data_IF_784457051284
#
_entry.id   IF_784457051284
#
_cell.length_a   1.000
_cell.length_b   1.000
_cell.length_c   1.000
_cell.angle_alpha   90.00
_cell.angle_beta   90.00
_cell.angle_gamma   90.00
#
_symmetry.space_group_name_H-M   'P 1'
#
loop_
_entity.id
_entity.type
_entity.pdbx_description
1 polymer ?
#
# COMPACT_ATOMS: atom_id res chain seq x y z
N UNK A 1 30.80 11.99 -66.47
CA UNK A 1 30.69 13.02 -65.95
C UNK A 1 29.62 13.52 -65.56
N UNK A 2 29.20 13.50 -63.95
CA UNK A 2 29.71 13.19 -62.89
C UNK A 2 28.90 12.53 -61.75
N UNK A 3 29.42 11.82 -60.65
CA UNK A 3 28.95 10.83 -59.85
C UNK A 3 28.72 11.97 -58.74
N UNK A 4 28.02 11.59 -57.61
CA UNK A 4 27.80 12.23 -56.63
C UNK A 4 27.18 11.39 -55.55
N UNK A 5 28.52 11.25 -55.00
CA UNK A 5 28.84 10.33 -53.27
C UNK A 5 27.63 11.19 -52.18
N UNK A 6 27.02 10.39 -51.42
CA UNK A 6 26.61 10.55 -50.41
C UNK A 6 27.16 10.52 -49.07
N UNK A 7 27.44 11.76 -48.26
CA UNK A 7 28.42 10.98 -47.21
C UNK A 7 27.51 10.69 -46.19
N UNK A 8 27.98 9.73 -45.08
CA UNK A 8 27.62 9.17 -44.07
C UNK A 8 28.41 10.22 -42.62
N UNK A 9 27.54 10.38 -42.26
CA UNK A 9 27.85 11.63 -40.94
C UNK A 9 28.14 10.59 -40.02
N UNK A 10 29.29 10.46 -39.60
CA UNK A 10 29.41 9.51 -38.46
C UNK A 10 29.75 10.17 -37.05
N UNK A 11 28.72 10.00 -36.53
CA UNK A 11 28.50 11.06 -34.77
C UNK A 11 29.33 10.18 -33.58
N UNK A 12 30.37 10.99 -33.06
CA UNK A 12 31.43 10.43 -31.96
C UNK A 12 31.18 11.00 -31.14
N UNK A 13 31.05 9.95 -29.82
CA UNK A 13 30.41 10.34 -28.41
C UNK A 13 31.79 10.60 -27.90
N UNK A 14 31.84 11.68 -26.84
CA UNK A 14 32.88 11.67 -25.85
C UNK A 14 33.00 10.79 -24.88
N UNK A 15 34.49 10.31 -24.49
CA UNK A 15 34.87 9.86 -23.45
C UNK A 15 34.63 10.08 -22.34
N UNK A 16 33.88 10.32 -21.04
CA UNK A 16 33.98 10.74 -19.96
C UNK A 16 34.94 9.93 -19.03
N UNK A 17 36.10 10.57 -18.74
CA UNK A 17 36.97 10.72 -17.55
C UNK A 17 36.61 10.46 -16.50
N UNK A 18 36.99 8.70 -15.60
CA UNK A 18 36.77 8.50 -14.39
C UNK A 18 37.57 9.19 -13.76
N UNK A 19 37.33 10.00 -12.75
CA UNK A 19 37.84 10.97 -11.59
C UNK A 19 37.93 9.78 -10.52
N UNK A 20 38.95 9.43 -9.90
CA UNK A 20 38.87 8.63 -8.38
C UNK A 20 39.31 9.47 -7.30
N UNK A 21 38.51 9.55 -7.02
CA UNK A 21 38.72 10.28 -5.16
C UNK A 21 38.49 8.98 -4.19
N UNK A 22 39.88 8.56 -3.70
CA UNK A 22 40.31 7.82 -2.54
C UNK A 22 39.53 8.51 -1.28
N UNK A 23 38.64 7.54 -0.73
CA UNK A 23 38.33 7.49 0.71
C UNK A 23 39.08 6.86 1.77
N UNK A 24 40.03 7.30 2.65
CA UNK A 24 40.57 6.29 3.32
C UNK A 24 39.80 6.34 4.78
N UNK A 25 39.63 4.83 4.54
CA UNK A 25 38.20 4.11 6.00
C UNK A 25 39.41 4.05 7.47
N UNK A 26 39.37 5.22 8.52
CA UNK A 26 39.82 5.25 9.38
C UNK A 26 39.40 3.28 10.08
N UNK A 27 39.62 2.73 10.77
CA UNK A 27 39.10 1.44 11.59
C UNK A 27 39.37 1.51 13.39
N UNK A 28 37.96 2.15 13.68
CA UNK A 28 38.37 2.21 15.39
C UNK A 28 37.68 1.07 15.70
N UNK A 29 38.72 0.05 16.05
CA UNK A 29 38.41 -0.97 17.04
C UNK A 29 37.73 -0.49 18.28
N UNK A 30 36.40 -0.54 18.81
CA UNK A 30 36.15 -0.20 20.59
C UNK A 30 35.90 -2.07 20.88
N UNK A 31 36.32 -2.38 21.22
CA UNK A 31 36.36 -3.84 22.47
C UNK A 31 35.53 -3.45 23.80
N UNK A 32 34.78 -3.58 23.79
CA UNK A 32 33.59 -3.55 25.53
C UNK A 32 33.11 -5.03 25.55
N UNK A 33 33.60 -5.73 26.25
CA UNK A 33 33.50 -6.92 26.45
C UNK A 33 32.25 -6.53 28.30
N UNK A 34 31.73 -7.65 28.18
CA UNK A 34 30.98 -8.27 29.76
C UNK A 34 30.12 -7.55 30.19
N UNK A 35 28.78 -7.67 30.75
CA UNK A 35 28.18 -8.33 32.49
C UNK A 35 27.23 -8.35 31.83
N UNK A 36 26.74 -9.56 32.34
CA UNK A 36 25.30 -10.03 32.85
C UNK A 36 25.09 -9.11 34.42
N UNK A 37 23.50 -8.83 34.05
CA UNK A 37 22.97 -8.49 35.41
C UNK A 37 21.45 -8.80 35.70
N UNK A 38 21.10 -9.67 35.78
CA UNK A 38 19.56 -10.31 35.96
C UNK A 38 19.57 -9.86 37.53
N UNK A 39 18.21 -9.24 37.83
CA UNK A 39 17.69 -9.13 39.23
C UNK A 39 16.54 -10.26 38.80
N UNK A 40 16.46 -11.10 39.27
CA UNK A 40 15.32 -11.86 40.27
C UNK A 40 14.67 -11.43 41.39
N UNK A 41 13.76 -10.78 40.78
CA UNK A 41 12.63 -10.74 41.75
C UNK A 41 11.78 -11.60 42.45
N UNK A 42 11.93 -11.85 43.59
CA UNK A 42 11.31 -12.56 44.48
C UNK A 42 9.70 -12.86 44.58
N UNK A 43 9.24 -14.26 44.28
CA UNK A 43 7.49 -14.33 44.67
C UNK A 43 7.44 -13.89 46.24
N UNK A 44 6.22 -13.86 46.36
CA UNK A 44 5.80 -13.43 47.49
C UNK A 44 3.86 -13.84 47.53
N UNK A 45 3.44 -14.72 47.72
CA UNK A 45 2.06 -15.40 47.58
C UNK A 45 1.03 -14.39 48.19
N UNK A 46 0.17 -15.41 47.92
CA UNK A 46 -1.32 -14.44 48.60
C UNK A 46 -1.82 -14.71 49.81
N UNK A 47 -2.49 -13.62 50.32
CA UNK A 47 -3.13 -13.94 51.36
C UNK A 47 -5.03 -14.50 50.88
N UNK A 48 -5.18 -15.37 51.58
CA UNK A 48 -6.36 -16.04 51.26
C UNK A 48 -7.80 -15.12 51.76
N UNK A 49 -8.51 -15.20 51.06
CA UNK A 49 -9.89 -14.56 52.12
C UNK A 49 -9.99 -14.73 53.36
N UNK A 50 -11.13 -13.34 53.79
CA UNK A 50 -12.44 -13.77 54.31
C UNK A 50 -13.32 -12.84 54.46
N UNK A 51 -14.20 -13.01 54.21
CA UNK A 51 -16.21 -12.52 54.84
C UNK A 51 -16.32 -11.03 54.77
N UNK A 52 -17.69 -11.39 54.18
CA UNK A 52 -18.73 -10.87 54.86
C UNK A 52 -19.81 -9.22 54.37
N UNK A 53 -20.42 -8.94 53.74
CA UNK A 53 -21.39 -7.97 53.75
C UNK A 53 -22.22 -8.00 52.32
N UNK A 54 -23.47 -8.66 52.40
CA UNK A 54 -24.33 -8.32 51.92
C UNK A 54 -25.49 -7.77 52.55
N UNK A 55 -26.71 -7.10 51.96
CA UNK A 55 -27.21 -6.56 51.12
C UNK A 55 -27.72 -5.08 51.55
N UNK A 56 -27.50 -4.11 50.21
CA UNK A 56 -28.64 -3.14 50.12
C UNK A 56 -28.64 -2.75 48.92
N UNK A 57 -30.37 -3.13 48.84
CA UNK A 57 -31.24 -3.23 47.93
C UNK A 57 -31.52 -1.52 47.59
N UNK A 58 -32.09 -1.21 46.58
CA UNK A 58 -32.30 0.52 46.10
C UNK A 58 -32.32 0.47 44.54
N UNK A 59 -32.96 -0.08 43.74
CA UNK A 59 -34.33 0.19 43.14
C UNK A 59 -34.46 1.67 43.07
N UNK A 60 -33.73 1.62 41.16
CA UNK A 60 -34.60 2.89 40.72
C UNK A 60 -34.99 2.24 39.55
N UNK A 61 -36.55 2.88 39.02
CA UNK A 61 -37.32 1.70 37.91
C UNK A 61 -37.09 1.54 36.84
N UNK A 62 -37.51 0.57 36.29
CA UNK A 62 -37.75 1.00 34.57
C UNK A 62 -39.07 1.66 34.50
N UNK A 63 -38.35 2.51 33.56
CA UNK A 63 -39.61 2.93 32.69
C UNK A 63 -39.84 2.77 31.80
N UNK A 64 -41.33 2.16 31.02
CA UNK A 64 -41.95 1.37 30.16
C UNK A 64 -42.37 2.66 29.46
N UNK A 65 -42.15 2.85 27.79
CA UNK A 65 -42.71 4.03 27.25
C UNK A 65 -42.65 3.54 25.85
N UNK A 66 -44.41 3.12 26.17
CA UNK A 66 -45.84 2.99 24.60
C UNK A 66 -45.51 2.24 23.93
N UNK A 67 -45.83 0.99 23.77
CA UNK A 67 -46.30 0.47 22.66
C UNK A 67 -47.03 1.47 22.18
N UNK A 68 -47.18 2.01 20.88
CA UNK A 68 -48.06 1.98 20.12
C UNK A 68 -49.05 1.09 19.87
N UNK A 69 -50.29 1.12 19.50
CA UNK A 69 -51.15 0.16 18.86
C UNK A 69 -51.46 -0.01 17.78
N UNK A 70 -51.24 -1.11 16.65
CA UNK A 70 -51.29 -1.93 16.17
C UNK A 70 -52.32 -1.70 15.42
N UNK A 71 -53.29 -1.28 13.91
CA UNK A 71 -54.44 -0.95 13.29
C UNK A 71 -54.25 -2.17 11.89
N UNK A 72 -55.26 -2.68 12.58
CA UNK A 72 -55.81 -3.61 11.57
C UNK A 72 -54.99 -3.98 9.73
N UNK A 73 -54.79 -4.76 9.40
CA UNK A 73 -54.88 -5.16 8.02
C UNK A 73 -56.37 -5.15 7.18
N UNK A 74 -56.26 -4.45 5.75
CA UNK A 74 -56.95 -4.71 4.89
C UNK A 74 -56.26 -5.11 3.56
N UNK A 75 -56.69 -6.46 2.42
CA UNK A 75 -56.14 -7.01 1.58
C UNK A 75 -55.46 -6.34 0.47
N UNK A 76 -54.50 -5.98 -0.27
CA UNK A 76 -54.12 -5.86 -1.59
C UNK A 76 -53.82 -6.83 -2.45
N UNK A 77 -54.69 -7.67 -3.16
CA UNK A 77 -54.51 -8.35 -4.43
C UNK A 77 -53.38 -8.60 -4.78
N UNK A 78 -52.97 -9.63 -5.08
CA UNK A 78 -51.66 -10.10 -5.84
C UNK A 78 -51.96 -9.78 -7.70
N UNK A 79 -51.63 -8.99 -8.40
CA UNK A 79 -51.74 -9.46 -9.94
C UNK A 79 -50.43 -10.36 -10.52
N UNK A 80 -51.22 -11.87 -10.89
CA UNK A 80 -49.98 -12.57 -11.64
C UNK A 80 -49.08 -11.76 -12.51
N UNK A 81 -47.77 -12.83 -12.72
CA UNK A 81 -46.71 -12.37 -13.69
C UNK A 81 -47.30 -12.66 -14.51
N UNK A 82 -46.46 -11.85 -15.61
CA UNK A 82 -45.87 -12.24 -17.25
C UNK A 82 -45.10 -12.27 -17.02
N UNK A 83 -44.68 -13.41 -17.64
CA UNK A 83 -42.74 -14.09 -17.90
C UNK A 83 -42.12 -12.77 -18.72
N UNK A 84 -40.84 -13.12 -18.74
CA UNK A 84 -39.68 -13.01 -19.14
C UNK A 84 -39.99 -12.38 -20.65
N UNK A 85 -39.44 -11.06 -21.18
CA UNK A 85 -38.03 -11.82 -21.90
C UNK A 85 -36.81 -10.55 -21.41
N UNK A 86 -35.64 -11.22 -21.82
CA UNK A 86 -34.85 -10.20 -22.41
C UNK A 86 -33.66 -9.14 -21.74
N UNK A 87 -32.85 -9.68 -21.31
CA UNK A 87 -31.30 -9.28 -21.07
C UNK A 87 -31.26 -7.72 -21.52
N UNK A 88 -31.52 -6.95 -20.68
CA UNK A 88 -30.39 -5.63 -20.78
C UNK A 88 -28.90 -5.35 -20.37
N UNK A 89 -28.30 -5.25 -21.56
CA UNK A 89 -26.87 -4.59 -22.02
C UNK A 89 -26.75 -4.11 -20.40
N UNK A 90 -25.40 -4.45 -20.16
CA UNK A 90 -24.30 -3.83 -19.18
C UNK A 90 -24.10 -2.57 -20.03
N UNK A 91 -23.62 -1.40 -19.63
CA UNK A 91 -23.16 -0.52 -20.68
C UNK A 91 -21.24 -0.83 -20.71
N UNK A 92 -21.24 -1.36 -21.91
CA UNK A 92 -19.67 -1.56 -22.39
C UNK A 92 -19.17 -0.39 -21.83
N UNK A 93 -18.14 0.10 -20.79
CA UNK A 93 -16.99 0.94 -20.38
C UNK A 93 -16.50 0.57 -21.75
N UNK A 94 -15.50 1.68 -22.63
CA UNK A 94 -14.83 1.56 -24.11
C UNK A 94 -13.65 0.78 -23.85
N UNK A 95 -13.18 -0.23 -23.95
CA UNK A 95 -11.93 -1.22 -23.76
C UNK A 95 -11.12 -0.31 -25.06
N UNK A 96 -10.60 1.01 -24.49
CA UNK A 96 -9.47 1.69 -25.38
C UNK A 96 -8.79 0.70 -25.99
N UNK A 97 -7.79 0.72 -27.14
CA UNK A 97 -7.37 -0.31 -27.56
C UNK A 97 -5.39 0.02 -27.15
N UNK A 98 -5.23 -0.61 -27.14
CA UNK A 98 -3.52 -0.52 -26.73
C UNK A 98 -2.85 -0.01 -27.94
N UNK A 99 -1.99 0.79 -27.63
CA UNK A 99 -1.33 0.42 -29.06
C UNK A 99 -0.48 -0.32 -29.02
N UNK A 100 0.09 -1.55 -30.28
CA UNK A 100 0.94 -1.87 -30.12
C UNK A 100 2.26 -1.46 -30.56
N UNK A 101 3.46 -2.20 -30.19
CA UNK A 101 4.33 -1.69 -30.73
C UNK A 101 5.83 0.04 -29.88
N UNK A 102 5.74 -0.36 -28.91
CA UNK A 102 7.15 0.09 -27.93
C UNK A 102 7.96 -1.02 -27.31
N UNK A 103 9.50 -0.79 -27.49
CA UNK A 103 10.16 -1.52 -27.25
C UNK A 103 10.08 -1.94 -25.75
N UNK A 104 10.46 -3.10 -25.08
CA UNK A 104 10.04 -3.81 -24.14
C UNK A 104 11.37 -3.02 -22.75
N UNK A 105 11.22 -1.99 -22.46
CA UNK A 105 11.40 -1.46 -21.02
C UNK A 105 10.50 -2.29 -20.08
N UNK A 106 11.30 -2.93 -18.97
CA UNK A 106 10.37 -3.33 -17.79
C UNK A 106 9.29 -2.78 -17.45
N UNK A 107 7.94 -2.90 -17.46
CA UNK A 107 7.24 -2.08 -17.54
C UNK A 107 6.71 -1.82 -16.66
N UNK A 108 6.49 -0.34 -16.68
CA UNK A 108 4.66 0.49 -15.54
C UNK A 108 3.65 -0.05 -15.52
N UNK A 109 3.78 -1.38 -15.22
CA UNK A 109 2.07 -1.82 -15.21
C UNK A 109 1.54 -1.95 -14.13
N UNK A 110 0.21 -1.29 -14.32
CA UNK A 110 -0.46 -1.70 -13.18
C UNK A 110 -0.78 -2.60 -13.02
N UNK A 111 -0.22 -2.41 -11.05
CA UNK A 111 -1.06 -4.28 -10.58
C UNK A 111 -2.30 -3.72 -9.62
N UNK A 112 -3.04 -4.49 -9.52
CA UNK A 112 -4.18 -4.53 -8.93
C UNK A 112 -4.32 -5.49 -7.92
N UNK A 113 -4.68 -5.30 -6.42
CA UNK A 113 -5.30 -6.15 -5.17
C UNK A 113 -6.62 -5.73 -4.66
N UNK A 114 -7.43 -6.49 -4.39
CA UNK A 114 -8.60 -6.37 -3.81
C UNK A 114 -9.15 -7.42 -2.55
N UNK A 115 -9.83 -6.76 -1.62
CA UNK A 115 -9.87 -7.32 -0.20
C UNK A 115 -10.60 -6.50 0.79
N UNK A 116 -11.73 -6.56 1.53
CA UNK A 116 -11.99 -5.95 2.51
C UNK A 116 -13.29 -5.00 2.16
N UNK A 117 -13.52 -5.55 0.41
CA UNK A 117 -14.58 -3.73 0.25
C UNK A 117 -13.77 -2.90 0.08
N UNK A 118 -11.91 -3.20 -0.62
CA UNK A 118 -11.46 -2.27 -0.94
C UNK A 118 -10.43 -2.36 -2.04
N UNK A 119 -10.42 -1.92 -3.15
CA UNK A 119 -9.50 -2.35 -4.62
C UNK A 119 -8.03 -1.49 -4.33
N UNK A 120 -7.36 -1.86 -4.21
CA UNK A 120 -5.89 -0.72 -3.96
C UNK A 120 -4.93 -1.15 -5.41
N UNK A 121 -5.22 -0.28 -6.65
CA UNK A 121 -4.10 -0.13 -7.51
C UNK A 121 -3.02 0.34 -7.96
N UNK A 122 -1.87 0.39 -7.83
CA UNK A 122 -0.51 0.55 -8.26
C UNK A 122 -0.22 0.46 -9.08
N UNK A 123 0.80 1.56 -9.72
CA UNK A 123 1.89 2.02 -11.06
C UNK A 123 3.29 2.34 -10.34
N UNK A 124 4.19 1.72 -10.75
CA UNK A 124 5.17 1.68 -10.22
C UNK A 124 5.42 2.86 -11.84
N UNK A 125 6.69 3.78 -11.54
CA UNK A 125 6.39 5.48 -12.31
C UNK A 125 7.81 4.70 -13.16
N UNK A 126 8.31 3.79 -12.59
CA UNK A 126 9.82 3.17 -13.70
C UNK A 126 11.15 3.57 -13.22
N UNK A 127 12.24 3.09 -13.08
CA UNK A 127 13.81 2.83 -13.09
C UNK A 127 14.04 4.88 -12.98
N UNK A 128 13.50 5.28 -13.99
CA UNK A 128 14.02 7.04 -14.63
C UNK A 128 13.38 7.79 -13.47
N UNK A 129 12.46 7.43 -12.97
CA UNK A 129 11.51 8.28 -12.30
C UNK A 129 11.76 7.80 -10.53
N UNK A 130 12.40 6.97 -10.56
CA UNK A 130 13.40 6.16 -9.52
C UNK A 130 11.90 5.38 -8.70
N UNK A 131 12.06 5.10 -7.18
CA UNK A 131 11.02 4.20 -6.32
C UNK A 131 9.49 5.54 -5.74
N UNK A 132 8.91 5.65 -7.24
CA UNK A 132 7.88 6.50 -7.46
C UNK A 132 6.55 5.75 -7.62
N UNK A 133 5.70 5.91 -6.85
CA UNK A 133 4.20 4.95 -7.41
C UNK A 133 2.98 5.77 -7.30
N UNK A 134 2.64 5.73 -8.25
CA UNK A 134 0.85 6.52 -8.54
C UNK A 134 -0.03 4.87 -7.29
N UNK A 135 -1.11 5.32 -6.68
CA UNK A 135 -1.57 4.52 -6.40
C UNK A 135 -3.02 5.28 -6.31
N UNK A 136 -3.99 3.99 -6.51
CA UNK A 136 -5.42 4.22 -6.11
C UNK A 136 -5.85 3.53 -5.42
N UNK A 137 -6.70 4.10 -4.30
CA UNK A 137 -7.47 3.18 -3.56
C UNK A 137 -8.85 3.68 -3.77
N UNK A 138 -9.94 2.56 -4.07
CA UNK A 138 -11.31 2.93 -4.10
C UNK A 138 -12.23 1.92 -3.73
N UNK A 139 -13.37 2.52 -2.91
CA UNK A 139 -14.26 1.72 -1.83
C UNK A 139 -15.51 2.24 -2.05
N UNK A 140 -16.45 1.57 -1.51
CA UNK A 140 -17.93 2.54 -1.49
C UNK A 140 -17.92 1.66 0.01
N UNK A 141 -17.13 1.30 1.16
CA UNK A 141 -17.72 1.24 2.17
C UNK A 141 -16.55 1.37 3.14
N UNK A 142 -16.26 2.25 3.10
CA UNK A 142 -14.81 2.58 4.15
C UNK A 142 -14.19 3.84 3.87
N UNK A 143 -14.22 4.72 4.74
CA UNK A 143 -14.01 6.45 4.81
C UNK A 143 -11.72 5.86 4.37
N UNK A 144 -11.50 6.12 3.29
CA UNK A 144 -9.95 6.26 3.33
C UNK A 144 -9.11 7.24 3.72
N UNK A 145 -10.11 8.67 4.04
CA UNK A 145 -9.10 9.53 4.75
C UNK A 145 -8.55 9.48 5.74
N UNK A 146 -8.59 8.34 6.95
CA UNK A 146 -8.00 7.86 7.79
C UNK A 146 -6.18 7.62 7.59
N UNK A 147 -6.32 6.44 6.14
CA UNK A 147 -5.10 5.98 5.95
C UNK A 147 -3.82 7.17 5.69
N UNK A 148 -2.86 6.84 6.01
CA UNK A 148 -1.66 7.62 5.87
C UNK A 148 -0.47 6.60 4.69
N UNK A 149 -0.60 6.49 3.78
CA UNK A 149 0.42 5.13 3.24
C UNK A 149 1.80 5.22 3.38
N UNK A 150 2.52 6.76 3.82
CA UNK A 150 3.44 7.07 4.81
C UNK A 150 4.18 6.33 5.80
N UNK A 151 2.87 5.91 6.30
CA UNK A 151 2.87 5.11 7.35
C UNK A 151 3.09 3.50 7.80
N UNK A 152 1.89 3.04 6.80
CA UNK A 152 1.47 1.84 6.13
C UNK A 152 2.04 1.17 4.79
N UNK A 153 3.25 1.72 4.35
CA UNK A 153 3.95 1.32 3.40
C UNK A 153 5.44 1.20 3.73
N UNK A 154 5.94 -0.27 2.93
CA UNK A 154 7.54 -0.74 2.82
C UNK A 154 7.92 -1.05 1.12
N UNK A 155 9.03 -0.18 0.91
CA UNK A 155 9.63 -0.27 -0.35
C UNK A 155 11.06 -2.29 0.27
N UNK A 156 10.23 -2.93 -0.85
CA UNK A 156 11.59 -4.30 -0.59
C UNK A 156 12.19 -3.96 -1.65
N UNK A 157 13.40 -4.51 -1.88
CA UNK A 157 14.85 -4.74 -3.05
C UNK A 157 15.06 -6.10 -3.22
N UNK A 158 14.79 -6.73 -4.17
CA UNK A 158 15.30 -7.80 -5.03
C UNK A 158 16.85 -8.55 -3.88
N UNK A 159 17.66 -7.64 -3.71
CA UNK A 159 18.73 -7.37 -2.49
C UNK A 159 18.95 -7.40 -0.90
N UNK A 160 17.45 -7.41 -0.75
CA UNK A 160 16.90 -7.39 0.36
C UNK A 160 16.98 -6.47 1.51
N UNK A 161 17.09 -4.82 0.82
CA UNK A 161 17.02 -3.40 1.41
C UNK A 161 15.81 -3.27 1.76
N UNK A 162 15.56 -2.33 2.45
CA UNK A 162 13.81 -2.15 2.89
C UNK A 162 13.94 -0.23 2.96
N UNK A 163 12.93 0.24 2.56
CA UNK A 163 12.80 1.46 2.88
C UNK A 163 11.24 2.28 2.75
N UNK A 164 11.45 3.15 3.70
CA UNK A 164 9.99 3.93 4.41
C UNK A 164 9.54 4.77 3.34
N UNK A 165 8.47 4.90 2.74
CA UNK A 165 7.76 6.14 2.08
C UNK A 165 8.71 7.69 3.01
N UNK A 166 9.48 8.44 1.91
CA UNK A 166 9.42 9.53 2.09
C UNK A 166 8.00 10.40 2.34
N UNK A 167 7.35 10.07 1.36
CA UNK A 167 5.66 10.82 0.90
C UNK A 167 4.33 10.28 0.87
N UNK A 168 3.19 10.63 1.07
CA UNK A 168 2.27 10.62 0.34
C UNK A 168 1.62 11.78 0.13
N UNK A 169 1.50 11.77 -1.23
CA UNK A 169 1.03 13.33 -1.66
C UNK A 169 -0.82 12.35 -2.34
N UNK A 170 -1.45 12.85 -1.71
CA UNK A 170 -3.33 12.28 -2.15
C UNK A 170 -3.86 13.40 -1.51
N UNK A 171 -4.75 14.19 -2.32
CA UNK A 171 -5.21 14.86 -1.96
C UNK A 171 -6.90 13.92 -1.44
N UNK A 172 -7.76 14.48 -0.15
CA UNK A 172 -8.67 13.89 0.59
C UNK A 172 -9.85 13.50 -0.73
N UNK A 173 -10.50 12.44 -0.20
CA UNK A 173 -11.26 11.78 -1.35
C UNK A 173 -12.45 10.89 -0.67
N UNK A 174 -12.15 10.99 0.65
CA UNK A 174 -13.25 10.09 1.16
C UNK A 174 -13.13 8.87 0.84
N UNK A 175 -14.36 8.14 -0.51
CA UNK A 175 -14.01 6.87 -0.68
C UNK A 175 -13.09 6.08 -1.93
N UNK A 176 -13.17 7.43 -2.23
CA UNK A 176 -11.64 7.10 -3.67
C UNK A 176 -10.90 7.99 -3.80
N UNK A 177 -9.76 7.38 -3.38
CA UNK A 177 -8.51 7.99 -3.08
C UNK A 177 -6.81 8.18 -3.98
N UNK A 178 -6.92 8.91 -5.12
CA UNK A 178 -5.38 8.84 -5.56
C UNK A 178 -4.28 9.88 -5.55
N UNK A 179 -3.14 9.21 -5.09
CA UNK A 179 -2.55 10.36 -5.41
C UNK A 179 -0.44 9.73 -5.64
N UNK A 180 0.60 10.09 -4.91
CA UNK A 180 1.83 9.62 -5.23
C UNK A 180 2.37 9.00 -4.09
N UNK A 181 3.24 7.95 -3.82
CA UNK A 181 3.60 7.61 -3.16
C UNK A 181 5.56 7.30 -3.47
N UNK A 182 5.88 8.50 -2.37
CA UNK A 182 7.77 8.07 -2.81
C UNK A 182 8.20 7.61 -2.15
N UNK A 183 9.36 6.99 -2.26
CA UNK A 183 10.61 6.62 -1.03
C UNK A 183 11.94 7.42 -1.85
N UNK A 184 12.74 6.98 -0.66
CA UNK A 184 14.45 8.08 -0.83
C UNK A 184 14.84 6.86 -2.36
N UNK A 185 15.54 7.93 -2.80
CA UNK A 185 16.90 7.60 -3.92
C UNK A 185 17.74 6.62 -3.84
N UNK A 186 17.94 6.62 -2.22
CA UNK A 186 19.53 6.25 -1.25
C UNK A 186 19.12 4.94 -0.42
N UNK A 187 19.67 4.03 -0.73
CA UNK A 187 19.68 3.40 0.73
C UNK A 187 20.23 3.95 2.37
N UNK A 188 20.60 2.89 3.59
CA UNK A 188 21.18 4.14 4.33
C UNK A 188 22.44 4.06 4.43
N UNK A 189 22.76 3.29 3.37
CA UNK A 189 24.57 2.88 3.06
C UNK A 189 25.04 4.15 1.83
N UNK A 190 24.16 4.80 1.46
CA UNK A 190 24.14 6.08 0.88
C UNK A 190 24.31 5.43 -0.91
N UNK A 191 24.19 3.92 -0.64
CA UNK A 191 23.99 3.57 -2.47
C UNK A 191 22.41 4.04 -2.90
N UNK A 192 22.57 4.16 -4.28
CA UNK A 192 20.99 3.76 -5.07
C UNK A 192 20.28 2.79 -4.71
N UNK A 193 19.15 3.29 -3.85
CA UNK A 193 17.89 1.90 -3.67
C UNK A 193 17.59 0.78 -4.47
N UNK A 194 17.63 1.61 -5.66
CA UNK A 194 16.87 1.04 -7.18
C UNK A 194 18.53 0.67 -7.95
N UNK A 195 19.09 -0.30 -7.74
CA UNK A 195 20.41 -0.17 -8.68
C UNK A 195 20.38 -0.97 -9.91
N UNK A 196 21.34 -0.45 -11.20
CA UNK A 196 21.22 -1.59 -11.90
C UNK A 196 21.34 -3.10 -12.01
N UNK A 197 21.85 -3.62 -10.27
CA UNK A 197 21.85 -5.08 -10.18
C UNK A 197 20.21 -5.51 -9.39
N UNK A 198 19.63 -4.62 -9.04
CA UNK A 198 18.45 -5.00 -8.56
C UNK A 198 17.19 -5.55 -9.63
N UNK A 199 16.82 -6.71 -9.44
CA UNK A 199 16.11 -7.66 -10.37
C UNK A 199 15.05 -7.52 -9.80
N UNK A 200 14.19 -7.14 -8.53
CA UNK A 200 13.08 -6.94 -8.07
C UNK A 200 12.87 -5.73 -7.38
N UNK A 201 11.53 -5.34 -7.29
CA UNK A 201 10.62 -4.53 -6.10
C UNK A 201 9.73 -4.93 -6.22
N UNK A 202 9.27 -4.75 -4.46
CA UNK A 202 8.07 -5.13 -3.50
C UNK A 202 7.57 -3.91 -3.00
N UNK A 203 6.23 -3.11 -3.61
CA UNK A 203 5.24 -2.76 -2.96
C UNK A 203 4.81 -3.05 -1.98
N UNK A 204 5.06 -2.84 -0.23
CA UNK A 204 4.28 -3.71 0.37
C UNK A 204 2.93 -2.66 0.85
N UNK A 205 1.76 -2.66 1.49
CA UNK A 205 0.77 -1.83 1.88
C UNK A 205 0.22 -2.38 2.74
N UNK A 206 -0.12 -2.18 4.33
CA UNK A 206 -0.05 -2.78 5.37
C UNK A 206 -1.98 -2.78 5.73
N UNK A 207 -2.79 -3.19 6.39
CA UNK A 207 -4.02 -2.44 7.10
C UNK A 207 -4.63 -1.60 6.79
N UNK A 208 -4.36 -1.81 5.42
CA UNK A 208 -5.57 -0.49 4.32
C UNK A 208 -7.18 -1.64 4.79
N UNK A 209 -8.24 -1.80 5.51
CA UNK A 209 -9.45 -1.77 5.39
C UNK A 209 -9.28 -3.47 6.17
N UNK A 210 -8.43 -3.67 7.46
CA UNK A 210 -8.27 -4.78 8.03
C UNK A 210 -7.54 -6.17 7.31
N UNK A 211 -7.37 -5.79 5.90
CA UNK A 211 -6.40 -6.85 5.42
C UNK A 211 -4.61 -6.14 5.50
N UNK A 212 -4.18 -7.48 6.15
CA UNK A 212 -2.76 -7.28 6.90
C UNK A 212 -1.68 -6.95 6.20
N UNK A 213 -1.20 -7.33 4.88
CA UNK A 213 -0.81 -7.16 3.91
C UNK A 213 -1.25 -7.55 2.43
N UNK A 214 -0.79 -6.11 1.55
CA UNK A 214 -1.06 -6.41 -0.23
C UNK A 214 0.60 -6.30 -0.43
N UNK A 215 0.98 -7.04 -1.53
CA UNK A 215 2.55 -7.05 -2.09
C UNK A 215 2.24 -6.98 -3.65
N UNK A 216 2.60 -5.75 -4.33
CA UNK A 216 2.58 -5.81 -5.41
C UNK A 216 4.39 -5.77 -5.72
N UNK A 217 4.47 -6.18 -7.40
CA UNK A 217 5.83 -6.79 -7.48
C UNK A 217 6.41 -6.35 -8.89
N UNK A 218 7.07 -5.97 -8.94
CA UNK A 218 7.97 -5.74 -10.71
C UNK A 218 9.88 -6.55 -10.74
N UNK A 219 9.82 -7.06 -11.78
CA UNK A 219 10.89 -7.80 -12.39
C UNK A 219 11.70 -6.27 -13.45
N UNK A 220 12.76 -6.38 -12.98
CA UNK A 220 13.65 -5.28 -13.41
C UNK A 220 14.54 -5.71 -14.80
#
# INVERSE_FOLDING_TARGET
MADERHDHHTWSSPRRAALLVGVAVALGVVLAACRSDEPRSTAAGPPAATNAGGPTQSGWASRPVEQVPSAAAAPQTQPTAPTAPASKTEPTQPTAPAPKDEAEQPSAATQKSAGAGVTVAVTWQGASAGPVFQVVLDTHSVDLDSYDLRQLAVLRTSDGREARPSGWDAPKGGHHRKGTLSFPTTAADGSPLIAPTTRAIELVVRDVAGVVERTFRWTL
#
